data_IF_527890555933
#
_entry.id   IF_527890555933
#
_cell.length_a   1.000
_cell.length_b   1.000
_cell.length_c   1.000
_cell.angle_alpha   90.00
_cell.angle_beta   90.00
_cell.angle_gamma   90.00
#
_symmetry.space_group_name_H-M   'P 1'
#
loop_
_entity.id
_entity.type
_entity.pdbx_description
1 polymer ?
#
# COMPACT_ATOMS: atom_id res chain seq x y z
N UNK A 1 6.95 23.27 48.79
CA UNK A 1 7.29 23.34 47.76
C UNK A 1 7.01 22.35 46.68
N UNK A 2 7.13 21.09 46.81
CA UNK A 2 7.06 19.53 46.66
C UNK A 2 6.01 19.87 45.30
N UNK A 3 4.61 19.87 46.30
CA UNK A 3 3.49 19.79 45.71
C UNK A 3 2.90 20.28 44.33
N UNK A 4 3.60 21.56 43.71
CA UNK A 4 3.78 22.48 42.67
C UNK A 4 4.64 22.00 41.24
N UNK A 5 5.63 20.98 41.61
CA UNK A 5 6.09 20.44 40.89
C UNK A 5 5.33 19.05 40.11
N UNK A 6 4.79 18.24 41.16
CA UNK A 6 3.86 17.19 40.63
C UNK A 6 3.15 17.37 39.87
N UNK A 7 2.36 18.44 40.43
CA UNK A 7 0.71 18.87 39.67
C UNK A 7 1.28 19.58 38.19
N UNK A 8 3.00 20.46 37.40
CA UNK A 8 3.17 20.93 36.27
C UNK A 8 3.84 19.77 35.44
N UNK A 9 4.31 18.42 36.46
CA UNK A 9 4.43 17.25 35.59
C UNK A 9 3.30 16.79 34.88
N UNK A 10 2.55 16.15 35.78
CA UNK A 10 1.07 15.65 35.17
C UNK A 10 0.40 16.11 34.05
N UNK A 11 0.63 17.92 34.51
CA UNK A 11 0.22 18.54 33.12
C UNK A 11 0.52 18.43 32.10
N UNK A 12 2.13 18.12 31.85
CA UNK A 12 3.08 17.60 30.84
C UNK A 12 2.54 16.67 30.32
N UNK A 13 2.46 15.79 30.98
CA UNK A 13 2.17 14.57 30.34
C UNK A 13 0.99 14.24 29.77
N UNK A 14 -0.41 14.56 30.17
CA UNK A 14 -1.70 15.09 30.02
C UNK A 14 -1.77 16.01 28.41
N UNK A 15 -0.54 16.72 28.33
CA UNK A 15 -0.56 17.83 27.15
C UNK A 15 -0.19 16.37 25.89
N UNK A 16 1.42 16.21 26.64
CA UNK A 16 2.45 14.96 25.61
C UNK A 16 1.46 13.91 24.96
N UNK A 17 0.29 13.23 26.17
CA UNK A 17 -0.16 12.22 25.59
C UNK A 17 -1.63 12.94 24.22
N UNK A 18 -2.08 13.62 24.91
CA UNK A 18 -2.80 14.29 23.64
C UNK A 18 -2.70 15.02 22.16
N UNK A 19 -1.27 15.43 22.41
CA UNK A 19 -0.88 15.57 20.97
C UNK A 19 -0.66 14.44 20.24
N UNK A 20 0.27 13.21 21.59
CA UNK A 20 0.13 11.60 20.55
C UNK A 20 -1.25 11.33 20.16
N UNK A 21 -2.31 11.65 20.51
CA UNK A 21 -3.26 11.13 19.77
C UNK A 21 -3.88 11.70 18.99
N UNK A 22 -3.11 13.04 18.47
CA UNK A 22 -3.78 13.99 17.27
C UNK A 22 -2.73 13.76 16.19
N UNK A 23 -2.09 13.03 16.57
CA UNK A 23 -1.00 11.89 14.92
C UNK A 23 -2.02 11.22 14.32
N UNK A 24 -2.62 11.49 14.08
CA UNK A 24 -3.70 10.78 13.25
C UNK A 24 -3.13 9.90 11.59
N UNK A 25 -2.32 8.87 12.75
CA UNK A 25 -1.67 8.03 11.63
C UNK A 25 -2.94 7.24 11.65
N UNK A 26 -3.84 7.19 10.52
CA UNK A 26 -4.68 6.78 9.97
C UNK A 26 -4.12 5.18 10.03
N UNK A 27 -4.69 4.12 10.32
CA UNK A 27 -4.45 2.82 10.31
C UNK A 27 -4.30 2.13 8.73
N UNK A 28 -3.15 2.40 9.01
CA UNK A 28 -2.47 1.46 7.32
C UNK A 28 -3.56 0.80 6.51
N UNK A 29 -4.49 -0.08 7.16
CA UNK A 29 -4.83 -0.67 7.09
C UNK A 29 -6.62 -0.30 6.27
N UNK A 30 -7.01 0.71 6.63
CA UNK A 30 -7.92 1.71 6.89
C UNK A 30 -7.44 3.08 5.28
N UNK A 31 -6.20 2.92 5.36
CA UNK A 31 -5.57 4.22 4.28
C UNK A 31 -5.61 2.82 2.68
N UNK A 32 -5.15 1.56 3.09
CA UNK A 32 -4.65 0.92 1.94
C UNK A 32 -6.34 0.38 1.38
N UNK A 33 -7.38 0.19 2.38
CA UNK A 33 -8.88 -0.40 1.77
C UNK A 33 -9.28 0.68 1.24
N UNK A 34 -8.78 2.00 1.28
CA UNK A 34 -9.52 3.07 0.22
C UNK A 34 -9.05 3.71 -0.87
N UNK A 35 -7.49 2.64 -1.09
CA UNK A 35 -7.48 2.14 -2.82
C UNK A 35 -8.11 1.43 -3.40
N UNK A 36 -8.49 0.68 -3.36
CA UNK A 36 -8.83 -0.88 -3.76
C UNK A 36 -10.01 -0.71 -5.21
N UNK A 37 -10.51 0.60 -5.03
CA UNK A 37 -11.84 0.56 -6.53
C UNK A 37 -10.95 1.31 -7.46
N UNK A 38 -9.46 2.24 -7.00
CA UNK A 38 -9.14 2.86 -7.85
C UNK A 38 -7.63 2.04 -8.41
N UNK A 39 -7.40 1.12 -7.96
CA UNK A 39 -6.42 -0.20 -7.99
C UNK A 39 -6.95 -1.24 -9.16
N UNK A 40 -7.92 -1.65 -8.56
CA UNK A 40 -8.86 -2.39 -9.50
C UNK A 40 -9.16 -2.29 -10.89
N UNK A 41 -9.43 -0.63 -10.97
CA UNK A 41 -10.00 0.24 -11.79
C UNK A 41 -8.63 -0.22 -13.02
N UNK A 42 -7.83 0.45 -12.51
CA UNK A 42 -6.97 1.07 -13.96
C UNK A 42 -6.11 -0.28 -14.14
N UNK A 43 -6.34 -1.41 -13.14
CA UNK A 43 -5.80 -2.85 -13.47
C UNK A 43 -6.45 -3.85 -14.09
N UNK A 44 -7.56 -3.31 -13.91
CA UNK A 44 -9.18 -4.62 -14.68
C UNK A 44 -9.93 -3.82 -15.37
N UNK A 45 -10.05 -2.77 -15.20
CA UNK A 45 -11.13 -1.70 -16.08
C UNK A 45 -10.84 -0.37 -17.44
N UNK A 46 -9.68 0.14 -16.44
CA UNK A 46 -9.27 0.72 -17.91
C UNK A 46 -8.29 0.53 -18.98
N UNK A 47 -8.64 0.78 -20.15
CA UNK A 47 -8.06 0.53 -21.19
C UNK A 47 -6.87 0.01 -21.25
N UNK A 48 -6.82 -1.16 -21.78
CA UNK A 48 -4.85 -2.02 -22.05
C UNK A 48 -4.41 -1.16 -22.57
N UNK A 49 -2.94 -0.61 -22.10
CA UNK A 49 -2.17 0.26 -22.61
C UNK A 49 -2.31 1.79 -22.78
N UNK A 50 -3.77 1.96 -21.97
CA UNK A 50 -4.27 3.56 -21.94
C UNK A 50 -3.51 4.43 -21.15
N UNK A 51 -3.86 5.57 -21.02
CA UNK A 51 -3.55 6.92 -19.96
C UNK A 51 -2.88 6.11 -18.40
N UNK A 52 -3.89 5.43 -18.35
CA UNK A 52 -3.81 4.94 -16.70
C UNK A 52 -3.11 3.88 -16.38
N UNK A 53 -3.08 2.83 -17.37
CA UNK A 53 -2.22 1.89 -17.31
C UNK A 53 -0.70 2.13 -17.30
N UNK A 54 -0.37 2.76 -18.36
CA UNK A 54 0.43 3.55 -18.44
C UNK A 54 1.15 4.43 -17.22
N UNK A 55 0.46 5.14 -16.55
CA UNK A 55 0.94 6.01 -15.39
C UNK A 55 1.41 5.03 -14.45
N UNK A 56 0.87 3.93 -14.36
CA UNK A 56 0.91 2.91 -13.04
C UNK A 56 1.93 2.54 -13.51
N UNK A 57 2.55 1.62 -15.19
CA UNK A 57 3.64 0.81 -14.99
C UNK A 57 5.17 2.37 -15.23
N UNK A 58 4.58 3.33 -15.17
CA UNK A 58 5.94 4.50 -15.24
C UNK A 58 6.38 4.11 -13.70
N UNK A 59 5.16 4.50 -12.76
CA UNK A 59 5.38 4.12 -11.17
C UNK A 59 6.08 2.76 -10.74
N UNK A 60 6.04 1.77 -11.41
CA UNK A 60 6.25 0.58 -11.06
C UNK A 60 7.79 0.57 -11.77
N UNK A 61 8.01 0.83 -12.82
CA UNK A 61 9.09 0.64 -13.56
C UNK A 61 9.90 0.78 -13.02
N UNK A 62 10.17 1.37 -11.66
CA UNK A 62 11.66 1.65 -10.41
C UNK A 62 11.64 0.56 -9.96
N UNK A 63 10.42 -0.96 -9.57
CA UNK A 63 11.16 -1.93 -9.19
C UNK A 63 12.16 -2.54 -10.04
N UNK A 64 13.29 -3.02 -9.12
CA UNK A 64 14.02 -4.68 -10.45
C UNK A 64 13.26 -5.37 -10.02
N UNK A 65 12.81 -6.77 -11.15
CA UNK A 65 12.00 -7.69 -11.27
C UNK A 65 12.77 -8.47 -9.84
N UNK A 66 13.53 -9.12 -9.45
CA UNK A 66 13.92 -9.64 -7.94
C UNK A 66 13.20 -8.95 -7.08
N UNK A 67 12.72 -7.58 -7.23
CA UNK A 67 12.36 -7.04 -5.88
C UNK A 67 10.58 -7.29 -6.18
N UNK A 68 10.07 -7.09 -7.52
CA UNK A 68 9.11 -7.98 -7.29
C UNK A 68 8.38 -9.19 -7.01
N UNK A 69 9.78 -10.38 -7.45
CA UNK A 69 9.49 -11.69 -7.21
C UNK A 69 9.50 -12.35 -5.64
N UNK A 70 10.46 -11.21 -4.90
CA UNK A 70 10.38 -11.55 -3.89
C UNK A 70 10.01 -11.08 -2.99
N UNK A 71 8.74 -9.79 -3.01
CA UNK A 71 7.67 -9.81 -2.51
C UNK A 71 6.89 -10.85 -2.85
N UNK A 72 6.53 -10.62 -3.76
CA UNK A 72 5.40 -12.30 -4.48
C UNK A 72 6.02 -13.11 -3.54
N UNK A 73 6.91 -13.47 -3.24
CA UNK A 73 7.33 -15.01 -2.63
C UNK A 73 7.12 -14.98 -1.04
N UNK A 74 7.18 -13.29 -0.37
CA UNK A 74 6.21 -13.22 0.77
C UNK A 74 5.07 -13.00 0.78
N UNK A 75 4.34 -12.43 0.20
CA UNK A 75 2.69 -12.71 -0.34
C UNK A 75 2.32 -13.88 -0.23
N UNK A 76 2.61 -14.59 -0.62
CA UNK A 76 2.21 -16.22 -0.89
C UNK A 76 2.20 -17.07 0.15
N UNK A 77 3.94 -16.50 0.99
CA UNK A 77 3.81 -17.43 2.38
C UNK A 77 2.95 -17.64 3.57
N UNK A 78 2.37 -16.28 3.71
CA UNK A 78 1.39 -15.60 4.89
C UNK A 78 0.68 -14.96 4.26
N UNK A 79 0.28 -14.57 3.46
CA UNK A 79 -0.63 -13.53 3.03
C UNK A 79 -2.02 -14.17 1.63
N UNK A 80 -1.51 -14.55 0.70
CA UNK A 80 -2.68 -14.82 -0.34
C UNK A 80 -1.83 -15.77 -1.16
N UNK A 81 -2.36 -16.72 -1.54
CA UNK A 81 -1.94 -17.95 -2.34
C UNK A 81 -2.51 -17.41 -4.05
N UNK A 82 -1.33 -16.48 -4.50
CA UNK A 82 -0.74 -16.22 -5.54
C UNK A 82 -0.05 -17.50 -6.24
N UNK A 83 -0.51 -17.19 -7.97
CA UNK A 83 0.59 -18.77 -8.01
C UNK A 83 1.49 -17.95 -9.13
N UNK A 84 1.23 -16.48 -9.33
CA UNK A 84 2.38 -15.69 -10.34
C UNK A 84 3.34 -15.17 -9.63
N UNK A 85 4.81 -14.88 -9.70
CA UNK A 85 5.93 -14.31 -9.01
C UNK A 85 6.31 -13.15 -9.69
N UNK A 86 5.38 -12.65 -10.52
CA UNK A 86 5.86 -11.06 -11.69
C UNK A 86 4.26 -10.03 -11.18
N UNK A 87 4.72 -9.53 -11.71
CA UNK A 87 2.96 -7.66 -11.59
C UNK A 87 2.38 -8.26 -12.70
N UNK A 88 2.62 -8.35 -14.18
CA UNK A 88 1.67 -8.62 -14.44
C UNK A 88 0.49 -9.83 -15.31
N UNK A 89 1.55 -10.90 -14.74
CA UNK A 89 0.79 -12.34 -14.61
C UNK A 89 -0.27 -11.83 -13.00
N UNK A 90 0.34 -11.40 -12.23
CA UNK A 90 -0.61 -11.45 -10.77
C UNK A 90 -1.75 -10.43 -11.08
N UNK A 91 -1.57 -8.73 -12.05
CA UNK A 91 -2.64 -8.14 -12.52
C UNK A 91 -3.54 -9.02 -13.05
N UNK A 92 -3.21 -10.19 -13.99
CA UNK A 92 -4.26 -11.13 -14.84
C UNK A 92 -4.89 -12.11 -14.16
N UNK A 93 -4.01 -12.67 -13.02
CA UNK A 93 -4.47 -13.26 -11.73
C UNK A 93 -5.86 -12.44 -10.95
N UNK A 94 -5.50 -11.57 -10.63
CA UNK A 94 -6.22 -10.62 -9.80
C UNK A 94 -7.67 -10.49 -10.34
N UNK A 95 -7.65 -9.85 -11.86
CA UNK A 95 -8.30 -9.55 -12.37
C UNK A 95 -9.99 -10.70 -13.12
N UNK A 96 -9.43 -11.95 -13.16
CA UNK A 96 -10.03 -13.03 -12.70
C UNK A 96 -10.05 -13.60 -11.83
N UNK A 97 -9.88 -12.93 -10.03
CA UNK A 97 -10.67 -13.55 -9.30
C UNK A 97 -12.29 -12.95 -9.13
N UNK A 98 -13.19 -13.77 -8.41
CA UNK A 98 -14.76 -13.31 -8.66
C UNK A 98 -15.04 -11.77 -7.79
N UNK A 99 -15.80 -11.05 -8.45
CA UNK A 99 -15.80 -9.94 -7.71
C UNK A 99 -16.25 -9.82 -5.97
N UNK A 100 -16.97 -10.90 -5.41
CA UNK A 100 -16.98 -10.46 -4.35
C UNK A 100 -16.23 -10.87 -3.70
N UNK A 101 -14.96 -11.97 -4.13
CA UNK A 101 -13.43 -11.90 -3.59
C UNK A 101 -11.98 -11.25 -4.00
N UNK A 102 -12.23 -10.50 -4.63
CA UNK A 102 -11.59 -9.57 -5.38
C UNK A 102 -10.88 -8.49 -3.98
N UNK A 103 -11.77 -7.62 -3.45
CA UNK A 103 -11.56 -7.05 -2.69
C UNK A 103 -10.85 -7.50 -1.38
N UNK A 104 -11.35 -8.78 -0.83
CA UNK A 104 -10.88 -9.78 0.30
C UNK A 104 -9.27 -9.90 -0.15
N UNK A 105 -9.09 -10.61 -1.09
CA UNK A 105 -7.39 -10.84 -1.92
C UNK A 105 -6.88 -9.47 -2.01
N UNK A 106 -6.89 -8.81 -2.58
CA UNK A 106 -6.34 -7.30 -3.10
C UNK A 106 -6.10 -6.69 -1.36
N UNK A 107 -7.02 -6.48 -0.43
CA UNK A 107 -6.54 -6.46 1.20
C UNK A 107 -5.31 -7.44 1.65
N UNK A 108 -5.67 -9.04 1.22
CA UNK A 108 -4.52 -9.75 1.64
C UNK A 108 -2.99 -9.53 1.36
N UNK A 109 -3.13 -9.25 -0.33
CA UNK A 109 -1.90 -9.23 -1.12
C UNK A 109 -1.54 -7.81 -0.72
N UNK A 110 -1.99 -6.87 -0.37
CA UNK A 110 -1.64 -5.69 0.04
C UNK A 110 -0.69 -5.89 1.36
N UNK A 111 -1.61 -6.61 2.18
CA UNK A 111 -0.82 -6.76 3.32
C UNK A 111 0.58 -7.27 3.30
N UNK A 112 0.69 -8.21 2.83
CA UNK A 112 1.57 -8.99 2.18
C UNK A 112 3.04 -8.42 1.50
N UNK A 113 2.61 -7.24 0.56
CA UNK A 113 3.67 -6.23 0.17
C UNK A 113 3.73 -5.24 0.90
N UNK A 114 3.52 -4.92 1.99
CA UNK A 114 3.43 -4.02 3.37
C UNK A 114 4.07 -4.50 4.18
N UNK A 115 4.23 -5.86 4.47
CA UNK A 115 4.65 -6.57 5.33
C UNK A 115 6.64 -7.04 4.94
N UNK A 116 6.29 -6.93 3.82
CA UNK A 116 7.53 -7.15 2.98
C UNK A 116 8.79 -6.04 2.99
N UNK A 117 7.87 -4.81 2.30
CA UNK A 117 8.31 -3.83 2.91
C UNK A 117 9.16 -3.24 3.97
N UNK A 118 8.12 -3.14 4.80
CA UNK A 118 8.74 -2.82 6.28
C UNK A 118 9.93 -4.20 6.40
N UNK A 119 10.20 -5.13 6.01
CA UNK A 119 11.12 -5.98 6.13
C UNK A 119 12.40 -6.38 5.73
N UNK A 120 11.69 -5.92 4.41
CA UNK A 120 13.22 -4.77 3.68
C UNK A 120 13.89 -3.85 4.18
N UNK A 121 13.00 -2.36 4.55
CA UNK A 121 13.43 -1.44 4.96
C UNK A 121 14.14 -1.26 6.50
N UNK A 122 13.89 -1.98 7.35
CA UNK A 122 14.47 -2.76 8.25
C UNK A 122 15.48 -3.52 8.03
N UNK A 123 15.92 -4.19 7.32
CA UNK A 123 16.92 -5.16 6.81
C UNK A 123 18.58 -4.33 6.58
N UNK A 124 19.58 -4.30 7.00
CA UNK A 124 20.84 -4.13 6.55
C UNK A 124 21.04 -4.72 5.67
N UNK A 125 21.96 -3.61 4.83
CA UNK A 125 21.63 -4.11 3.05
C UNK A 125 20.91 -4.17 2.18
N UNK A 126 20.08 -3.73 2.69
CA UNK A 126 19.06 -3.88 1.81
C UNK A 126 18.20 -2.39 1.32
N UNK A 127 18.79 -1.38 1.76
CA UNK A 127 18.05 0.38 1.39
C UNK A 127 18.34 0.22 0.13
N UNK A 128 18.83 -0.02 -0.68
CA UNK A 128 18.52 0.23 -2.24
C UNK A 128 16.90 -0.03 -2.60
N UNK A 129 16.81 -1.03 -2.22
CA UNK A 129 15.66 -1.83 -2.13
C UNK A 129 14.36 -1.35 -1.70
N UNK A 130 14.46 -1.04 -0.32
CA UNK A 130 13.66 0.09 0.36
C UNK A 130 13.56 1.20 -0.45
N UNK A 131 14.84 2.11 -0.73
CA UNK A 131 14.12 2.84 -1.54
C UNK A 131 13.28 3.16 -2.89
N UNK A 132 13.64 2.07 -3.35
CA UNK A 132 12.73 1.87 -5.09
C UNK A 132 11.37 1.40 -4.33
N UNK A 133 10.98 0.70 -3.45
CA UNK A 133 9.57 0.58 -2.72
C UNK A 133 8.94 1.89 -2.58
N UNK A 134 9.53 2.72 -1.83
CA UNK A 134 9.25 3.66 -1.45
C UNK A 134 8.96 4.78 -2.64
N UNK A 135 10.24 4.76 -3.70
CA UNK A 135 9.47 5.36 -4.94
C UNK A 135 8.28 5.08 -5.52
N UNK A 136 8.14 3.87 -6.07
CA UNK A 136 7.02 3.31 -6.47
C UNK A 136 5.84 3.79 -5.54
N UNK A 137 6.15 3.69 -4.36
CA UNK A 137 4.77 3.76 -3.48
C UNK A 137 4.06 5.34 -3.35
N UNK A 138 5.58 6.06 -3.65
CA UNK A 138 4.97 7.50 -3.77
C UNK A 138 4.77 8.12 -5.00
N UNK A 139 4.72 7.30 -6.27
CA UNK A 139 4.57 7.45 -7.24
C UNK A 139 3.49 7.08 -7.48
N UNK A 140 2.55 5.98 -6.46
CA UNK A 140 1.14 5.03 -7.34
C UNK A 140 0.00 5.73 -6.39
N UNK A 141 0.89 6.34 -5.05
CA UNK A 141 -0.48 6.47 -3.69
C UNK A 141 -1.38 7.82 -4.51
N UNK A 142 -0.43 9.33 -5.01
CA UNK A 142 -1.15 10.55 -5.24
C UNK A 142 -1.69 9.77 -6.48
N UNK A 143 -1.44 9.19 -7.52
CA UNK A 143 -1.52 8.86 -8.86
C UNK A 143 -3.17 8.00 -8.50
N UNK A 144 -3.34 7.40 -7.39
CA UNK A 144 -4.89 6.71 -6.74
C UNK A 144 -5.57 7.38 -6.58
N UNK A 145 -5.21 8.33 -5.47
CA UNK A 145 -5.78 9.58 -4.88
C UNK A 145 -6.40 10.45 -6.13
N UNK A 146 -5.82 10.66 -7.20
CA UNK A 146 -5.87 11.60 -8.24
C UNK A 146 -7.06 11.15 -9.00
N UNK A 147 -7.32 9.99 -9.31
CA UNK A 147 -8.09 8.89 -10.30
C UNK A 147 -9.34 8.99 -8.90
N UNK A 148 -9.54 8.75 -7.92
CA UNK A 148 -10.62 8.92 -7.36
C UNK A 148 -10.86 10.06 -7.13
N UNK A 149 -10.27 11.29 -6.79
CA UNK A 149 -10.97 12.82 -6.89
C UNK A 149 -11.87 13.31 -8.08
N UNK A 150 -11.45 12.73 -9.38
CA UNK A 150 -11.83 12.77 -10.85
C UNK A 150 -13.08 11.67 -10.89
N UNK A 151 -13.14 10.79 -9.68
CA UNK A 151 -14.36 9.61 -9.99
C UNK A 151 -14.27 8.50 -11.43
N UNK A 152 -13.10 8.55 -11.44
CA UNK A 152 -12.83 7.21 -12.78
C UNK A 152 -12.67 6.48 -11.98
N UNK A 153 -12.33 5.95 -10.73
CA UNK A 153 -12.41 4.36 -10.43
C UNK A 153 -13.65 3.96 -10.11
N UNK A 154 -14.55 3.18 -11.31
CA UNK A 154 -15.76 3.09 -11.60
C UNK A 154 -15.55 1.44 -12.09
N UNK A 155 -15.85 0.23 -11.01
CA UNK A 155 -15.70 -1.13 -11.65
C UNK A 155 -17.31 -1.62 -11.92
N UNK A 156 -17.01 -2.18 -12.78
CA UNK A 156 -17.93 -3.22 -13.32
C UNK A 156 -19.07 -3.95 -12.35
N UNK A 157 -20.36 -3.55 -11.98
CA UNK A 157 -20.84 -4.41 -11.24
C UNK A 157 -21.29 -5.82 -11.32
#
# INVERSE_FOLDING_TARGET
MFRRLTLILLAIISVLGLTLGQLGFEDPEETQRHYYDCWAYINCVAEEGGEEQQKRDECLNVLEESDVESSMKSVKKDFYDIKSSSFSPLVGEFCHIESSERKPAFEKIVKGVANYYMITCSTPGRQKECERWGDATDCITPYLEELNSQKKCKLPE
#
